data_IF_932469002775
#
_entry.id   IF_932469002775
#
_cell.length_a   1.000
_cell.length_b   1.000
_cell.length_c   1.000
_cell.angle_alpha   90.00
_cell.angle_beta   90.00
_cell.angle_gamma   90.00
#
_symmetry.space_group_name_H-M   'P 1'
#
loop_
_entity.id
_entity.type
_entity.pdbx_description
1 polymer ?
#
# COMPACT_ATOMS: atom_id res chain seq x y z
N UNK A 1 -28.32 -15.37 4.72
CA UNK A 1 -28.08 -14.15 5.28
C UNK A 1 -27.54 -15.00 6.17
N UNK A 2 -26.30 -14.54 6.80
CA UNK A 2 -25.59 -15.50 7.52
C UNK A 2 -25.58 -14.61 9.33
N UNK A 3 -25.72 -15.43 10.28
CA UNK A 3 -25.81 -14.74 11.25
C UNK A 3 -24.53 -14.36 11.76
N UNK A 4 -24.86 -13.20 12.90
CA UNK A 4 -23.31 -12.73 12.87
C UNK A 4 -23.15 -13.17 14.29
N UNK A 5 -21.78 -13.26 14.73
CA UNK A 5 -21.35 -13.89 15.89
C UNK A 5 -21.05 -13.57 16.51
N UNK A 6 -21.28 -13.33 17.83
CA UNK A 6 -20.76 -12.44 19.09
C UNK A 6 -19.53 -12.50 19.53
N UNK A 7 -18.63 -11.71 19.94
CA UNK A 7 -17.65 -11.97 20.49
C UNK A 7 -17.23 -11.30 21.85
N UNK A 8 -16.47 -11.30 22.52
CA UNK A 8 -16.64 -11.07 23.80
C UNK A 8 -14.94 -11.20 23.98
N UNK A 9 -13.87 -9.91 24.91
CA UNK A 9 -12.67 -10.18 25.36
C UNK A 9 -12.32 -11.67 25.91
N UNK A 10 -11.05 -11.57 24.71
CA UNK A 10 -10.42 -13.13 25.34
C UNK A 10 -9.98 -13.49 24.21
N UNK A 11 -9.57 -14.54 23.96
CA UNK A 11 -8.34 -15.06 23.01
C UNK A 11 -9.21 -15.26 21.46
N UNK A 12 -10.19 -15.33 21.57
CA UNK A 12 -10.93 -15.35 20.17
C UNK A 12 -11.33 -13.84 19.54
N UNK A 13 -11.18 -12.84 20.06
CA UNK A 13 -11.79 -11.43 20.06
C UNK A 13 -9.98 -11.23 19.87
N UNK A 14 -8.97 -11.17 20.78
CA UNK A 14 -7.89 -10.98 20.24
C UNK A 14 -7.05 -11.32 18.84
N UNK A 15 -7.51 -12.47 18.61
CA UNK A 15 -6.68 -13.52 17.31
C UNK A 15 -7.55 -12.63 15.72
N UNK A 16 -9.15 -12.40 16.32
CA UNK A 16 -9.97 -11.71 15.99
C UNK A 16 -9.10 -10.52 15.12
N UNK A 17 -8.64 -9.77 15.86
CA UNK A 17 -8.21 -8.63 15.69
C UNK A 17 -6.82 -8.73 15.11
N UNK A 18 -5.84 -9.59 15.51
CA UNK A 18 -4.36 -9.87 14.78
C UNK A 18 -4.43 -10.38 13.47
N UNK A 19 -5.56 -10.99 13.33
CA UNK A 19 -5.45 -11.27 11.94
C UNK A 19 -5.70 -10.89 11.31
N UNK A 20 -6.97 -9.44 11.65
CA UNK A 20 -7.70 -8.10 10.34
C UNK A 20 -5.99 -7.45 10.48
N UNK A 21 -5.52 -6.84 11.62
CA UNK A 21 -4.48 -5.85 11.62
C UNK A 21 -3.02 -6.57 10.58
N UNK A 22 -2.44 -7.85 10.78
CA UNK A 22 -1.72 -8.00 10.37
C UNK A 22 -1.90 -8.40 8.49
N UNK A 23 -3.14 -8.21 8.38
CA UNK A 23 -2.99 -8.05 6.75
C UNK A 23 -3.17 -6.76 6.05
N UNK A 24 -2.82 -5.89 7.54
CA UNK A 24 -2.31 -4.63 6.97
C UNK A 24 -0.50 -4.77 6.99
N UNK A 25 0.38 -4.57 5.69
CA UNK A 25 1.67 -4.69 5.64
C UNK A 25 2.39 -3.63 6.43
N UNK A 26 1.42 -2.62 6.79
CA UNK A 26 2.41 -1.31 7.41
C UNK A 26 2.74 -1.51 9.00
N UNK A 27 2.52 -2.74 9.57
CA UNK A 27 2.80 -3.06 10.72
C UNK A 27 3.77 -3.56 11.04
N UNK A 28 4.79 -4.01 12.18
CA UNK A 28 5.45 -5.10 12.46
C UNK A 28 4.64 -5.93 13.21
N UNK A 29 4.89 -7.11 13.34
CA UNK A 29 4.22 -8.26 14.05
C UNK A 29 4.37 -8.02 15.54
N UNK A 30 5.43 -7.48 16.21
CA UNK A 30 4.76 -6.56 17.63
C UNK A 30 4.23 -5.32 17.81
N UNK A 31 3.93 -4.47 17.17
CA UNK A 31 3.08 -3.77 16.97
C UNK A 31 1.33 -3.80 16.75
N UNK A 32 1.23 -5.20 15.60
CA UNK A 32 -0.03 -5.98 15.69
C UNK A 32 -0.60 -6.38 16.10
N UNK A 33 0.92 -7.29 17.16
CA UNK A 33 -0.04 -7.81 18.69
C UNK A 33 -0.38 -7.14 19.76
N UNK A 34 0.33 -6.03 20.05
CA UNK A 34 -0.02 -4.68 20.76
C UNK A 34 -0.80 -4.17 20.79
N UNK A 35 -1.52 -3.61 19.26
CA UNK A 35 -2.46 -2.71 19.20
C UNK A 35 -3.98 -4.11 19.28
N UNK A 36 -3.72 -5.39 18.57
CA UNK A 36 -4.71 -6.42 18.77
C UNK A 36 -5.31 -6.46 20.62
N UNK A 37 -4.27 -6.57 21.24
CA UNK A 37 -4.35 -6.26 22.67
C UNK A 37 -4.71 -4.96 23.71
N UNK A 38 -5.06 -4.17 22.97
CA UNK A 38 -5.15 -2.83 23.33
C UNK A 38 -6.68 -2.67 22.87
N UNK A 39 -7.39 -3.10 22.00
CA UNK A 39 -8.20 -3.06 21.39
C UNK A 39 -8.85 -4.25 21.71
N UNK A 40 -8.74 -5.23 22.26
CA UNK A 40 -9.45 -6.42 23.14
C UNK A 40 -9.87 -6.03 24.71
N UNK A 41 -8.36 -5.06 25.65
CA UNK A 41 -9.15 -4.54 26.64
C UNK A 41 -10.01 -3.40 26.38
N UNK A 42 -10.16 -2.38 25.11
CA UNK A 42 -11.02 -1.45 24.95
C UNK A 42 -12.57 -1.98 24.65
N UNK A 43 -12.71 -3.28 24.16
CA UNK A 43 -13.56 -3.41 23.52
C UNK A 43 -14.92 -4.62 24.39
N UNK A 44 -15.89 -4.05 24.97
CA UNK A 44 -17.00 -4.96 25.71
C UNK A 44 -17.36 -6.61 25.01
N UNK A 45 -17.81 -5.89 24.06
CA UNK A 45 -18.53 -6.87 23.28
C UNK A 45 -18.46 -6.52 21.50
N UNK A 46 -18.65 -7.25 21.11
CA UNK A 46 -18.47 -7.07 19.44
C UNK A 46 -19.22 -8.06 18.87
N UNK A 47 -20.10 -7.71 17.54
CA UNK A 47 -20.56 -8.67 16.62
C UNK A 47 -19.88 -8.79 15.28
N UNK A 48 -19.25 -9.56 14.66
CA UNK A 48 -18.59 -9.96 14.14
C UNK A 48 -19.11 -10.93 12.68
N UNK A 49 -19.24 -10.57 11.10
CA UNK A 49 -19.94 -11.44 10.08
C UNK A 49 -19.03 -12.06 9.61
N UNK A 50 -17.77 -11.89 9.50
CA UNK A 50 -16.48 -13.00 8.71
C UNK A 50 -15.63 -13.04 10.22
N UNK A 51 -15.94 -14.18 10.57
CA UNK A 51 -14.57 -14.79 11.35
C UNK A 51 -13.47 -14.80 10.18
N UNK A 52 -12.33 -14.58 10.51
CA UNK A 52 -11.36 -14.71 9.47
C UNK A 52 -11.07 -16.26 9.78
N UNK A 53 -11.02 -16.92 8.55
CA UNK A 53 -10.74 -18.37 8.91
C UNK A 53 -9.10 -18.46 9.62
N UNK A 54 -9.34 -19.07 10.78
CA UNK A 54 -7.92 -19.80 11.34
C UNK A 54 -7.13 -20.56 10.71
N UNK A 55 -6.32 -20.26 9.40
CA UNK A 55 -5.66 -20.67 8.47
C UNK A 55 -4.19 -20.53 9.22
N UNK A 56 -4.04 -21.62 9.99
CA UNK A 56 -2.86 -22.10 10.24
C UNK A 56 -2.31 -22.30 8.65
N UNK A 57 -1.17 -21.81 8.72
CA UNK A 57 -0.15 -21.99 7.31
C UNK A 57 0.16 -23.20 6.88
N UNK A 58 -0.41 -22.96 5.85
CA UNK A 58 -0.58 -24.52 4.92
C UNK A 58 -1.73 -24.39 4.01
N UNK A 59 -1.38 -23.10 3.18
CA UNK A 59 -1.23 -23.50 2.11
C UNK A 59 -0.83 -22.84 0.89
N UNK A 60 0.27 -22.46 0.90
CA UNK A 60 1.38 -22.23 -0.46
C UNK A 60 0.44 -22.16 -1.79
N UNK A 61 -0.68 -21.01 -2.17
CA UNK A 61 -1.29 -21.24 -3.40
C UNK A 61 -0.55 -20.45 -4.53
N UNK A 62 0.15 -21.60 -4.85
CA UNK A 62 0.92 -21.12 -6.27
C UNK A 62 -0.41 -19.92 -7.15
N UNK A 63 -0.54 -18.58 -7.77
CA UNK A 63 -0.71 -17.73 -8.63
C UNK A 63 -0.20 -16.66 -8.65
N UNK A 64 1.65 -16.18 -9.38
CA UNK A 64 1.88 -15.18 -9.55
C UNK A 64 2.81 -15.14 -8.89
N UNK A 65 3.90 -15.55 -8.47
CA UNK A 65 5.17 -15.52 -8.10
C UNK A 65 6.26 -14.49 -8.46
N UNK A 66 5.67 -14.30 -9.45
CA UNK A 66 6.87 -13.11 -10.62
C UNK A 66 6.58 -11.70 -10.00
N UNK A 67 5.33 -11.29 -9.75
CA UNK A 67 5.29 -10.07 -8.81
C UNK A 67 5.57 -9.67 -7.51
N UNK A 68 5.01 -10.58 -6.62
CA UNK A 68 5.59 -10.46 -5.11
C UNK A 68 7.12 -10.51 -4.99
N UNK A 69 7.78 -11.59 -6.18
CA UNK A 69 9.39 -11.80 -5.75
C UNK A 69 9.67 -10.70 -6.15
N UNK A 70 9.33 -9.61 -7.10
CA UNK A 70 9.93 -8.61 -7.79
C UNK A 70 9.65 -7.65 -6.35
N UNK A 71 8.49 -7.72 -6.14
CA UNK A 71 8.10 -6.40 -4.73
C UNK A 71 9.33 -7.39 -3.40
N UNK A 72 9.36 -7.92 -3.07
CA UNK A 72 10.29 -8.47 -2.10
C UNK A 72 11.48 -8.09 -2.46
N UNK A 73 12.77 -8.37 -3.41
CA UNK A 73 13.72 -7.59 -3.62
C UNK A 73 13.98 -6.24 -3.13
N UNK A 74 13.16 -5.58 -2.85
CA UNK A 74 13.02 -3.94 -2.46
C UNK A 74 12.58 -3.70 -1.24
N UNK A 75 13.59 -4.81 -0.28
CA UNK A 75 12.85 -4.52 1.16
C UNK A 75 12.81 -3.63 1.92
N UNK A 76 12.66 -2.13 1.55
CA UNK A 76 12.23 -0.74 2.11
C UNK A 76 11.43 0.34 0.87
N UNK A 77 11.48 -0.20 -0.05
CA UNK A 77 10.89 0.63 -0.68
C UNK A 77 8.85 0.98 -0.57
N UNK A 78 8.88 1.64 -0.23
CA UNK A 78 7.16 2.27 -0.34
C UNK A 78 6.81 3.43 -0.85
N UNK A 79 5.85 2.86 -2.91
CA UNK A 79 5.52 3.85 -3.51
C UNK A 79 4.21 4.45 -2.99
N UNK A 80 4.24 4.22 -1.75
CA UNK A 80 2.55 5.41 -1.36
C UNK A 80 3.47 6.63 -0.31
N UNK A 81 4.90 6.40 -0.39
CA UNK A 81 5.77 7.74 0.73
C UNK A 81 5.00 9.05 0.07
N UNK A 82 5.30 9.18 -0.99
CA UNK A 82 4.45 10.89 -1.52
C UNK A 82 3.61 10.48 -2.48
N UNK A 83 2.45 11.44 -2.78
CA UNK A 83 1.55 11.42 -4.00
C UNK A 83 2.70 12.51 -5.22
N UNK A 84 2.36 12.17 -6.02
CA UNK A 84 3.19 12.61 -7.25
C UNK A 84 2.21 14.08 -7.78
N UNK A 85 1.07 14.16 -7.33
CA UNK A 85 -0.04 15.08 -8.26
C UNK A 85 0.28 16.35 -6.79
N UNK A 86 0.14 15.61 -5.63
CA UNK A 86 0.54 16.66 -4.53
C UNK A 86 1.82 17.07 -4.20
N UNK A 87 2.60 16.39 -4.33
CA UNK A 87 4.31 17.26 -4.48
C UNK A 87 4.17 18.29 -5.70
N UNK A 88 4.11 18.10 -7.32
CA UNK A 88 3.68 18.91 -8.06
C UNK A 88 2.68 19.61 -7.78
N UNK A 89 1.56 19.52 -7.05
CA UNK A 89 0.65 21.11 -6.87
C UNK A 89 1.55 22.16 -5.54
N UNK A 90 2.06 21.47 -4.90
CA UNK A 90 2.45 22.45 -3.68
C UNK A 90 3.96 22.65 -3.93
N UNK A 91 4.89 21.80 -5.08
CA UNK A 91 6.14 22.28 -4.91
C UNK A 91 7.01 22.54 -6.18
N UNK A 92 5.69 22.54 -7.14
CA UNK A 92 6.11 22.05 -8.57
C UNK A 92 6.65 21.10 -9.38
N UNK A 93 7.10 21.19 -10.66
CA UNK A 93 8.30 20.20 -11.29
C UNK A 93 9.17 19.67 -10.45
N UNK A 94 10.14 21.03 -10.01
CA UNK A 94 11.31 20.46 -9.39
C UNK A 94 11.11 19.82 -8.24
N UNK A 95 10.65 20.04 -7.56
CA UNK A 95 9.89 19.27 -6.41
C UNK A 95 9.70 18.24 -6.45
N UNK A 96 8.95 17.91 -7.51
CA UNK A 96 8.66 16.43 -8.10
C UNK A 96 10.08 15.28 -8.17
N UNK A 97 10.90 16.34 -9.08
CA UNK A 97 12.01 15.64 -9.83
C UNK A 97 12.44 15.49 -8.37
N UNK A 98 12.89 15.90 -7.24
CA UNK A 98 14.01 15.95 -6.33
C UNK A 98 13.70 14.82 -5.23
N UNK A 99 12.13 14.68 -4.96
CA UNK A 99 11.58 13.43 -4.58
C UNK A 99 11.82 12.29 -5.57
N UNK A 100 12.09 12.22 -6.37
CA UNK A 100 11.94 11.12 -7.78
C UNK A 100 13.95 10.74 -7.39
N UNK A 101 14.42 11.84 -7.55
CA UNK A 101 15.90 10.88 -7.37
C UNK A 101 16.31 10.77 -6.00
N UNK A 102 15.97 10.57 -5.01
CA UNK A 102 15.61 9.78 -3.66
C UNK A 102 15.62 8.02 -4.35
N UNK A 103 14.75 8.01 -5.44
CA UNK A 103 14.27 6.57 -5.91
C UNK A 103 15.72 6.33 -6.44
N UNK A 104 16.61 5.45 -6.52
CA UNK A 104 17.60 4.73 -7.14
C UNK A 104 17.54 3.37 -7.84
N UNK A 105 16.51 2.79 -7.72
CA UNK A 105 16.21 1.61 -9.04
C UNK A 105 14.96 1.78 -10.13
N UNK A 106 15.19 1.84 -10.81
CA UNK A 106 14.60 1.79 -11.86
C UNK A 106 12.97 1.11 -11.81
N UNK A 107 13.01 -0.28 -11.25
CA UNK A 107 12.41 -1.10 -10.66
C UNK A 107 11.09 0.09 -9.31
N UNK A 108 11.75 0.16 -8.91
CA UNK A 108 10.60 1.67 -7.72
C UNK A 108 10.17 2.34 -8.35
N UNK A 109 10.91 3.35 -9.06
CA UNK A 109 10.45 4.16 -10.37
C UNK A 109 8.88 3.66 -10.60
N UNK A 110 9.10 2.50 -11.60
CA UNK A 110 7.63 2.20 -12.29
C UNK A 110 6.81 1.43 -11.19
N UNK A 111 7.16 0.98 -10.22
CA UNK A 111 6.50 0.34 -8.92
C UNK A 111 5.66 1.90 -8.30
N UNK A 112 6.58 2.89 -8.36
CA UNK A 112 5.69 4.07 -7.85
C UNK A 112 4.79 4.81 -8.50
N UNK A 113 5.01 4.92 -10.43
CA UNK A 113 4.15 5.03 -11.37
C UNK A 113 2.44 4.27 -11.71
N UNK A 114 3.21 3.05 -11.14
CA UNK A 114 1.58 2.14 -11.19
C UNK A 114 0.82 2.14 -9.83
N UNK A 115 1.46 2.67 -9.09
CA UNK A 115 0.83 2.48 -7.58
C UNK A 115 0.41 4.28 -7.21
N UNK A 116 0.71 5.26 -8.47
CA UNK A 116 0.22 6.67 -8.31
C UNK A 116 -1.11 6.90 -9.56
N UNK A 117 -1.42 5.52 -10.81
CA UNK A 117 -2.12 5.36 -11.82
C UNK A 117 -1.37 6.67 -12.81
N UNK A 118 0.12 6.60 -12.69
CA UNK A 118 0.57 7.35 -13.68
C UNK A 118 1.66 6.85 -14.73
N UNK A 119 0.84 6.76 -16.25
CA UNK A 119 0.83 5.91 -17.15
C UNK A 119 2.82 6.62 -17.63
N UNK A 120 3.67 5.26 -17.98
CA UNK A 120 4.76 5.54 -18.42
C UNK A 120 5.14 4.46 -19.17
N UNK A 121 6.08 4.75 -19.61
CA UNK A 121 6.32 3.76 -21.01
C UNK A 121 7.96 2.86 -20.74
N UNK A 122 6.93 1.56 -20.74
CA UNK A 122 7.62 0.44 -20.28
C UNK A 122 9.25 0.27 -20.75
N UNK A 123 9.52 0.71 -22.07
CA UNK A 123 10.62 0.48 -22.88
C UNK A 123 11.66 1.61 -22.18
N UNK A 124 11.52 2.11 -21.14
CA UNK A 124 12.67 3.33 -21.02
C UNK A 124 13.20 2.54 -19.60
N UNK A 125 14.43 2.72 -20.03
CA UNK A 125 15.30 1.75 -19.14
C UNK A 125 16.06 2.53 -18.57
N UNK A 126 16.82 3.95 -19.09
CA UNK A 126 17.18 5.24 -18.41
C UNK A 126 16.62 5.51 -17.05
N UNK A 127 17.37 6.11 -15.61
CA UNK A 127 16.27 6.71 -14.54
C UNK A 127 15.95 7.93 -14.83
N UNK A 128 16.41 8.55 -15.20
CA UNK A 128 16.14 10.04 -15.33
C UNK A 128 15.23 10.04 -16.90
N UNK A 129 14.82 9.66 -17.62
CA UNK A 129 13.78 9.76 -18.50
C UNK A 129 12.63 8.84 -17.71
N UNK A 130 13.04 7.58 -17.25
CA UNK A 130 11.53 7.39 -15.84
C UNK A 130 10.78 8.80 -15.60
N UNK A 131 12.05 9.03 -14.53
CA UNK A 131 11.47 10.32 -13.76
C UNK A 131 10.53 11.24 -14.58
N UNK A 132 11.54 12.22 -15.84
CA UNK A 132 10.87 12.72 -16.50
C UNK A 132 9.50 12.37 -17.20
N UNK A 133 9.18 11.32 -17.40
CA UNK A 133 8.11 10.49 -17.79
C UNK A 133 6.86 10.56 -16.32
N UNK A 134 7.55 10.39 -15.53
CA UNK A 134 6.63 10.43 -14.81
C UNK A 134 6.03 11.74 -14.20
N UNK A 135 6.87 12.52 -14.76
CA UNK A 135 6.52 14.13 -13.84
C UNK A 135 5.70 14.92 -15.46
N UNK A 136 5.91 14.33 -16.51
CA UNK A 136 4.58 14.66 -17.43
C UNK A 136 3.37 14.19 -17.21
N UNK A 137 3.39 12.73 -17.40
CA UNK A 137 2.35 12.11 -17.26
C UNK A 137 1.43 12.78 -15.71
N UNK A 138 1.94 12.76 -14.49
CA UNK A 138 1.49 13.91 -13.62
C UNK A 138 0.87 15.32 -14.06
N UNK A 139 2.07 16.01 -14.61
CA UNK A 139 1.24 17.31 -15.15
C UNK A 139 0.23 16.91 -16.10
N UNK A 140 -0.08 16.02 -16.79
CA UNK A 140 -1.36 16.03 -17.60
C UNK A 140 -2.49 15.76 -16.53
N UNK A 141 -2.40 14.42 -15.43
CA UNK A 141 -3.53 14.61 -15.03
C UNK A 141 -3.47 15.27 -14.14
N UNK A 142 -3.15 16.12 -13.66
CA UNK A 142 -3.38 17.31 -12.92
C UNK A 142 -4.08 18.74 -13.48
N UNK A 143 -3.63 18.95 -15.11
CA UNK A 143 -4.31 19.66 -15.70
C UNK A 143 -5.69 18.92 -16.43
N UNK A 144 -5.53 17.71 -16.95
CA UNK A 144 -6.96 17.27 -16.89
C UNK A 144 -8.18 17.25 -15.58
N UNK A 145 -7.42 16.99 -14.91
CA UNK A 145 -8.51 17.31 -13.08
C UNK A 145 -8.73 18.93 -13.17
N UNK A 146 -8.10 19.95 -13.41
CA UNK A 146 -8.49 20.88 -13.79
C UNK A 146 -9.19 21.31 -14.77
N UNK A 147 -9.60 20.95 -15.86
CA UNK A 147 -10.13 21.32 -17.27
C UNK A 147 -11.66 20.38 -16.54
N UNK A 148 -11.50 19.48 -15.90
CA UNK A 148 -12.89 18.76 -15.70
C UNK A 148 -13.42 19.18 -14.59
N UNK A 149 -13.05 20.33 -13.86
CA UNK A 149 -13.65 20.97 -12.35
C UNK A 149 -14.40 22.55 -13.02
N UNK A 150 -13.58 22.58 -14.08
CA UNK A 150 -14.72 24.12 -14.66
C UNK A 150 -15.60 23.98 -15.88
#
# INVERSE_FOLDING_TARGET
MSKGTQLWPGDKMRSFFSAHIRRETSLDDAAAERLAEALTKAVNRMLVWKMPDDVRHTDRVEAAPEIAARHARAENFNPYLFSAIVVLAKQGRDGLIKRLQEIKSAENLRAFAEAQHVPVDGKLRRLDDIRKAIVAAAEQRLADRKAAAS
#
